data_IF_277563048882
#
_entry.id   IF_277563048882
#
_cell.length_a   1.000
_cell.length_b   1.000
_cell.length_c   1.000
_cell.angle_alpha   90.00
_cell.angle_beta   90.00
_cell.angle_gamma   90.00
#
_symmetry.space_group_name_H-M   'P 1'
#
loop_
_entity.id
_entity.type
_entity.pdbx_description
1 polymer ?
#
# COMPACT_ATOMS: atom_id res chain seq x y z
N UNK A 1 7.27 75.75 14.16
CA UNK A 1 6.95 74.22 14.70
C UNK A 1 6.37 73.82 13.62
N UNK A 2 5.42 73.93 12.78
CA UNK A 2 4.71 73.01 11.66
C UNK A 2 5.39 72.34 10.91
N UNK A 3 6.34 73.78 10.28
CA UNK A 3 6.75 73.55 9.12
C UNK A 3 8.64 72.20 9.32
N UNK A 4 8.80 72.19 10.52
CA UNK A 4 9.73 71.30 11.06
C UNK A 4 9.36 69.36 10.92
N UNK A 5 8.56 69.95 11.71
CA UNK A 5 7.35 68.72 11.83
C UNK A 5 6.92 67.74 10.68
N UNK A 6 6.90 69.06 9.24
CA UNK A 6 6.23 68.48 7.74
C UNK A 6 7.65 67.92 7.43
N UNK A 7 9.00 68.33 7.57
CA UNK A 7 10.00 68.12 6.62
C UNK A 7 10.18 66.47 7.20
N UNK A 8 10.42 66.52 8.82
CA UNK A 8 10.55 65.04 9.24
C UNK A 8 9.08 63.89 8.86
N UNK A 9 8.37 64.33 8.96
CA UNK A 9 7.23 63.53 8.22
C UNK A 9 7.63 63.04 6.62
N UNK A 10 7.97 64.07 5.49
CA UNK A 10 8.62 63.30 4.27
C UNK A 10 9.50 62.75 4.20
N UNK A 11 10.78 62.58 5.39
CA UNK A 11 11.73 62.12 5.14
C UNK A 11 11.31 60.37 5.74
N UNK A 12 10.79 60.73 6.86
CA UNK A 12 9.77 59.41 7.52
C UNK A 12 9.17 58.13 6.35
N UNK A 13 8.85 58.87 5.81
CA UNK A 13 7.50 58.34 5.04
C UNK A 13 8.42 58.22 3.51
N UNK A 14 9.38 58.82 3.20
CA UNK A 14 10.57 58.22 2.11
C UNK A 14 11.20 57.17 2.41
N UNK A 15 11.64 56.83 3.34
CA UNK A 15 12.59 56.39 4.20
C UNK A 15 12.12 54.79 4.39
N UNK A 16 10.44 54.95 4.68
CA UNK A 16 9.54 54.20 4.70
C UNK A 16 9.42 53.02 3.43
N UNK A 17 9.28 53.95 2.65
CA UNK A 17 9.08 53.79 1.32
C UNK A 17 9.98 52.84 0.57
N UNK A 18 11.02 53.10 0.78
CA UNK A 18 12.94 52.59 0.08
C UNK A 18 12.75 51.30 0.92
N UNK A 19 12.94 51.03 1.93
CA UNK A 19 12.82 49.84 3.07
C UNK A 19 11.62 49.00 2.89
N UNK A 20 10.27 49.18 2.36
CA UNK A 20 9.36 48.49 2.29
C UNK A 20 8.97 47.80 1.19
N UNK A 21 9.80 48.18 -0.13
CA UNK A 21 9.59 47.82 -1.10
C UNK A 21 10.06 46.85 -2.05
N UNK A 22 11.29 45.81 -1.31
CA UNK A 22 11.62 44.79 -2.15
C UNK A 22 11.05 43.44 -1.07
N UNK A 23 10.34 43.61 -0.16
CA UNK A 23 9.10 42.99 0.40
C UNK A 23 7.53 42.75 0.31
N UNK A 24 7.54 43.63 -0.50
CA UNK A 24 5.98 43.57 -0.48
C UNK A 24 5.73 43.08 -1.98
N UNK A 25 6.61 42.78 -3.03
CA UNK A 25 6.42 42.27 -4.62
C UNK A 25 6.91 40.65 -3.98
N UNK A 26 7.75 40.24 -3.40
CA UNK A 26 7.86 38.89 -3.14
C UNK A 26 6.67 37.93 -2.31
N UNK A 27 5.55 38.94 -1.05
CA UNK A 27 4.80 38.74 -0.39
C UNK A 27 3.42 38.13 -1.94
N UNK A 28 3.33 39.12 -2.85
CA UNK A 28 2.73 39.51 -3.60
C UNK A 28 2.79 38.37 -4.57
N UNK A 29 4.17 37.73 -5.01
CA UNK A 29 4.36 36.96 -6.08
C UNK A 29 3.89 35.21 -5.02
N UNK A 30 4.38 35.49 -4.00
CA UNK A 30 4.48 34.03 -3.06
C UNK A 30 1.94 33.56 -3.06
N UNK A 31 1.38 34.97 -3.37
CA UNK A 31 0.11 34.64 -3.24
C UNK A 31 -0.49 34.77 -3.82
N UNK A 32 0.05 34.66 -5.44
CA UNK A 32 -0.42 35.29 -6.61
C UNK A 32 -0.05 33.60 -7.20
N UNK A 33 1.87 32.93 -6.90
CA UNK A 33 2.01 31.60 -7.34
C UNK A 33 0.89 30.73 -6.51
N UNK A 34 0.44 30.91 -5.29
CA UNK A 34 -0.56 30.23 -4.97
C UNK A 34 -1.94 30.26 -5.37
N UNK A 35 -2.14 30.73 -6.52
CA UNK A 35 -3.65 31.09 -7.29
C UNK A 35 -3.50 30.99 -8.68
N UNK A 36 -2.14 30.81 -9.20
CA UNK A 36 -2.38 29.30 -10.03
C UNK A 36 -2.76 28.06 -9.92
N UNK A 37 -3.96 27.96 -10.13
CA UNK A 37 -4.84 26.84 -9.98
C UNK A 37 -3.92 25.77 -11.23
N UNK A 38 -3.16 25.11 -10.09
CA UNK A 38 -2.64 24.00 -11.21
C UNK A 38 -4.11 23.56 -12.50
N UNK A 39 -3.82 23.49 -13.36
CA UNK A 39 -4.57 22.77 -14.27
C UNK A 39 -5.31 21.70 -13.89
N UNK A 40 -5.93 21.34 -13.29
CA UNK A 40 -7.13 19.94 -12.76
C UNK A 40 -6.66 18.96 -14.02
N UNK A 41 -6.02 17.94 -13.99
CA UNK A 41 -6.03 17.12 -14.60
C UNK A 41 -7.11 16.19 -15.24
N UNK A 42 -7.46 16.30 -16.88
CA UNK A 42 -9.01 15.18 -16.92
C UNK A 42 -9.36 14.00 -15.96
N UNK A 43 -9.29 14.46 -14.92
CA UNK A 43 -9.29 13.14 -13.82
C UNK A 43 -10.77 12.85 -13.83
N UNK A 44 -11.16 11.97 -14.77
CA UNK A 44 -12.16 11.32 -14.54
C UNK A 44 -12.27 9.99 -13.97
N UNK A 45 -12.62 10.30 -12.51
CA UNK A 45 -13.08 8.96 -11.68
C UNK A 45 -13.48 7.91 -12.35
N UNK A 46 -14.27 8.21 -13.37
CA UNK A 46 -14.83 6.40 -14.41
C UNK A 46 -13.33 6.18 -14.80
N UNK A 47 -12.33 6.57 -15.25
CA UNK A 47 -11.27 5.86 -15.48
C UNK A 47 -10.62 4.82 -14.56
N UNK A 48 -10.36 5.71 -13.01
CA UNK A 48 -9.73 4.74 -12.45
C UNK A 48 -9.90 3.42 -11.84
N UNK A 49 -11.85 3.77 -11.66
CA UNK A 49 -12.46 2.39 -11.30
C UNK A 49 -12.57 1.43 -12.52
N UNK A 50 -12.39 1.71 -13.76
CA UNK A 50 -12.36 1.08 -15.05
C UNK A 50 -11.05 0.18 -14.95
N UNK A 51 -10.15 0.98 -14.40
CA UNK A 51 -8.39 0.67 -14.52
C UNK A 51 -8.59 -0.87 -13.24
N UNK A 52 -9.21 -0.08 -11.98
CA UNK A 52 -9.41 -1.10 -11.22
C UNK A 52 -9.94 -2.23 -11.18
N UNK A 53 -11.19 -2.29 -11.82
CA UNK A 53 -12.17 -3.29 -12.55
C UNK A 53 -11.26 -4.23 -13.34
N UNK A 54 -10.66 -4.02 -14.47
CA UNK A 54 -10.11 -4.81 -15.37
C UNK A 54 -8.83 -5.32 -14.15
N UNK A 55 -8.20 -4.81 -13.65
CA UNK A 55 -7.23 -5.11 -12.38
C UNK A 55 -7.68 -6.80 -11.75
N UNK A 56 -8.55 -6.36 -11.42
CA UNK A 56 -9.95 -7.17 -10.19
C UNK A 56 -9.69 -8.50 -11.27
N UNK A 57 -10.47 -8.29 -12.60
CA UNK A 57 -10.51 -9.08 -13.55
C UNK A 57 -9.20 -10.15 -13.56
N UNK A 58 -7.97 -9.40 -14.26
CA UNK A 58 -6.64 -9.64 -14.33
C UNK A 58 -6.53 -10.71 -12.99
N UNK A 59 -6.26 -10.17 -11.60
CA UNK A 59 -5.90 -11.30 -10.46
C UNK A 59 -6.94 -12.05 -10.35
N UNK A 60 -7.46 -12.30 -10.39
CA UNK A 60 -8.89 -13.29 -10.53
C UNK A 60 -8.57 -14.29 -11.21
N UNK A 61 -8.03 -14.19 -12.59
CA UNK A 61 -7.43 -15.06 -13.54
C UNK A 61 -6.60 -15.95 -13.28
N UNK A 62 -5.52 -15.31 -12.40
CA UNK A 62 -4.00 -15.65 -12.63
C UNK A 62 -3.52 -16.42 -10.77
N UNK A 63 -4.55 -16.09 -9.48
CA UNK A 63 -4.24 -16.28 -8.71
C UNK A 63 -5.09 -17.43 -8.03
N UNK A 64 -5.45 -18.74 -7.04
CA UNK A 64 -5.74 -19.47 -6.75
C UNK A 64 -7.30 -19.22 -6.17
N UNK A 65 -8.67 -19.79 -6.42
CA UNK A 65 -9.93 -19.30 -5.84
C UNK A 65 -9.61 -19.10 -4.53
N UNK A 66 -8.90 -19.52 -3.64
CA UNK A 66 -8.83 -19.28 -2.51
C UNK A 66 -8.26 -17.64 -2.21
N UNK A 67 -7.14 -17.53 -2.75
CA UNK A 67 -6.60 -16.29 -2.78
C UNK A 67 -7.50 -15.07 -3.36
N UNK A 68 -7.86 -15.47 -4.15
CA UNK A 68 -9.32 -14.24 -4.93
C UNK A 68 -10.06 -14.21 -3.90
N UNK A 69 -10.84 -14.68 -3.30
CA UNK A 69 -11.79 -14.66 -2.32
C UNK A 69 -10.92 -14.16 -0.56
N UNK A 70 -10.24 -14.27 -0.53
CA UNK A 70 -9.08 -13.46 0.57
C UNK A 70 -9.13 -12.49 0.01
N UNK A 71 -8.36 -12.15 -1.54
CA UNK A 71 -8.61 -11.10 -1.68
C UNK A 71 -9.90 -9.91 -1.70
N UNK A 72 -11.11 -10.80 -1.77
CA UNK A 72 -12.22 -9.98 -2.33
C UNK A 72 -12.64 -9.77 -0.72
N UNK A 73 -12.61 -10.68 0.25
CA UNK A 73 -13.25 -10.16 1.58
C UNK A 73 -12.43 -9.79 2.02
N UNK A 74 -10.69 -10.05 2.10
CA UNK A 74 -10.39 -9.34 3.40
C UNK A 74 -9.36 -8.02 2.56
N UNK A 75 -9.43 -7.88 1.95
CA UNK A 75 -8.62 -6.90 0.90
C UNK A 75 -6.67 -6.69 1.10
N UNK A 76 -6.36 -8.61 1.08
CA UNK A 76 -5.17 -8.95 0.89
C UNK A 76 -4.84 -10.44 0.90
N UNK A 77 -3.91 -10.80 0.02
CA UNK A 77 -3.64 -12.27 0.44
C UNK A 77 -2.37 -12.60 1.09
N UNK A 78 -2.84 -14.10 1.14
CA UNK A 78 -1.67 -14.93 1.94
C UNK A 78 -0.63 -15.62 1.23
N UNK A 79 0.99 -15.42 1.00
CA UNK A 79 1.88 -16.27 0.36
C UNK A 79 2.45 -16.82 1.20
N UNK A 80 2.99 -18.26 1.23
CA UNK A 80 3.15 -18.86 1.89
C UNK A 80 4.92 -18.63 1.72
N UNK A 81 5.57 -18.72 2.53
CA UNK A 81 7.41 -18.60 2.45
C UNK A 81 8.00 -19.86 2.03
N UNK A 82 8.76 -19.91 1.22
CA UNK A 82 9.59 -21.22 0.09
C UNK A 82 10.98 -21.12 1.15
N UNK A 83 11.92 -20.02 1.57
CA UNK A 83 12.91 -20.22 1.95
C UNK A 83 13.02 -21.05 3.37
N UNK A 84 13.90 -21.75 3.96
CA UNK A 84 14.62 -22.27 4.23
C UNK A 84 14.63 -21.42 5.45
N UNK A 85 14.38 -21.31 7.07
CA UNK A 85 14.70 -20.56 7.95
C UNK A 85 15.81 -20.82 8.55
N UNK A 86 16.81 -20.11 8.15
CA UNK A 86 18.05 -19.66 8.70
C UNK A 86 19.41 -20.01 8.30
N UNK A 87 20.50 -19.14 8.33
CA UNK A 87 22.20 -19.75 8.04
C UNK A 87 22.48 -20.83 7.69
N UNK A 88 22.69 -21.61 8.35
CA UNK A 88 22.73 -23.45 8.49
C UNK A 88 22.51 -24.02 7.68
N UNK A 89 23.59 -24.66 7.12
CA UNK A 89 23.27 -25.52 5.98
C UNK A 89 23.00 -27.04 6.71
N UNK A 90 22.36 -27.01 7.12
CA UNK A 90 21.75 -28.22 7.65
C UNK A 90 20.43 -28.37 7.13
N UNK A 91 20.25 -29.96 6.61
CA UNK A 91 18.60 -30.04 6.15
C UNK A 91 17.55 -29.66 7.11
N UNK A 92 17.02 -28.81 7.65
CA UNK A 92 16.31 -28.33 8.78
C UNK A 92 15.19 -28.88 9.01
N UNK A 93 14.99 -29.95 9.71
CA UNK A 93 13.73 -30.99 9.61
C UNK A 93 12.73 -30.02 9.87
N UNK A 94 12.19 -29.41 9.28
CA UNK A 94 10.64 -28.37 9.26
C UNK A 94 11.13 -27.02 9.72
N UNK A 95 11.72 -25.88 9.02
CA UNK A 95 11.56 -24.54 9.28
C UNK A 95 10.62 -24.16 9.55
N UNK A 96 10.12 -22.94 10.70
CA UNK A 96 8.82 -22.58 10.83
C UNK A 96 7.98 -21.99 9.54
N UNK A 97 7.24 -22.69 9.18
CA UNK A 97 6.49 -22.01 7.71
C UNK A 97 6.21 -20.45 8.11
N UNK A 98 6.63 -19.47 7.57
CA UNK A 98 6.38 -18.40 8.01
C UNK A 98 5.69 -18.03 6.34
N UNK A 99 4.47 -16.74 6.60
CA UNK A 99 3.92 -16.52 5.18
C UNK A 99 4.23 -14.82 5.82
N UNK A 100 3.96 -14.36 3.83
CA UNK A 100 3.47 -12.66 3.93
C UNK A 100 2.50 -12.61 3.68
N UNK A 101 2.00 -11.54 4.28
CA UNK A 101 0.80 -10.67 3.76
C UNK A 101 1.01 -10.04 2.47
N UNK A 102 0.20 -9.61 1.50
CA UNK A 102 0.51 -9.34 0.28
C UNK A 102 -0.94 -7.94 -0.13
N UNK A 103 -0.54 -6.67 0.81
CA UNK A 103 -1.38 -5.57 0.59
C UNK A 103 -1.15 -4.59 -0.72
N UNK A 104 -2.68 -3.95 -0.55
CA UNK A 104 -2.11 -3.31 -1.87
C UNK A 104 -1.36 -1.72 -0.99
N UNK A 105 -0.43 -1.26 -2.14
CA UNK A 105 0.20 -0.09 -1.73
C UNK A 105 1.01 0.01 -0.65
N UNK A 106 1.66 -1.28 0.06
CA UNK A 106 1.80 -1.46 1.31
C UNK A 106 3.22 -2.48 1.18
N UNK A 107 3.95 -2.38 2.34
CA UNK A 107 5.18 -3.84 2.02
C UNK A 107 4.43 -4.92 2.77
N UNK A 108 5.00 -5.69 1.65
CA UNK A 108 4.99 -7.12 2.18
C UNK A 108 5.36 -7.88 4.03
N UNK A 109 3.95 -8.09 4.29
CA UNK A 109 4.41 -8.33 5.90
C UNK A 109 4.63 -10.18 6.17
N UNK A 110 5.97 -9.78 6.46
CA UNK A 110 6.36 -11.21 7.11
C UNK A 110 5.74 -11.74 8.46
N UNK A 111 5.18 -12.79 8.64
CA UNK A 111 4.92 -13.15 9.60
C UNK A 111 4.79 -14.91 10.02
N UNK A 112 4.53 -15.31 11.37
CA UNK A 112 5.04 -16.74 11.62
C UNK A 112 3.29 -16.91 11.84
N UNK A 113 3.01 -17.94 11.26
CA UNK A 113 1.28 -17.96 11.09
C UNK A 113 0.94 -19.03 12.81
N UNK A 114 1.69 -19.43 13.24
CA UNK A 114 1.56 -20.32 14.84
C UNK A 114 1.15 -19.10 15.88
N UNK A 115 2.25 -18.30 15.87
CA UNK A 115 2.27 -17.06 16.62
C UNK A 115 1.76 -15.83 16.56
N UNK A 116 1.77 -15.35 15.19
CA UNK A 116 1.02 -14.45 14.57
C UNK A 116 2.09 -13.29 14.56
N UNK A 117 3.18 -13.54 15.36
CA UNK A 117 4.72 -12.68 15.30
C UNK A 117 4.89 -12.38 13.83
N UNK A 118 5.43 -11.13 13.99
CA UNK A 118 5.58 -10.52 12.80
C UNK A 118 7.07 -9.97 12.65
N UNK A 119 7.89 -10.77 11.57
CA UNK A 119 9.22 -10.86 11.40
C UNK A 119 9.53 -9.63 10.43
N UNK A 120 8.97 -8.98 9.86
CA UNK A 120 9.81 -7.64 9.16
C UNK A 120 8.82 -7.32 7.76
N UNK A 121 9.26 -6.04 7.61
CA UNK A 121 8.40 -5.30 6.65
C UNK A 121 9.41 -5.63 5.26
N UNK A 122 9.02 -6.11 4.28
CA UNK A 122 9.59 -6.33 3.08
C UNK A 122 9.35 -5.10 2.07
N UNK A 123 9.54 -3.79 1.90
CA UNK A 123 9.40 -2.51 0.77
C UNK A 123 9.69 -3.17 -0.53
N UNK A 124 9.33 -3.21 -1.13
CA UNK A 124 8.77 -3.26 -2.88
C UNK A 124 7.93 -2.75 -3.66
N UNK A 125 8.39 -1.76 -4.61
CA UNK A 125 7.69 -0.79 -5.48
C UNK A 125 7.61 -1.50 -6.89
N UNK A 126 6.81 -1.06 -7.45
CA UNK A 126 6.69 -1.85 -9.29
C UNK A 126 6.14 -0.15 -9.92
N UNK A 127 6.65 0.83 -10.36
CA UNK A 127 6.29 1.58 -10.68
C UNK A 127 5.62 1.49 -12.31
N UNK A 128 4.45 2.58 -12.09
CA UNK A 128 3.76 1.86 -13.58
C UNK A 128 4.65 2.78 -14.97
N UNK A 129 5.74 2.92 -15.45
CA UNK A 129 6.46 3.67 -16.14
C UNK A 129 5.99 3.85 -17.42
N UNK A 130 4.69 3.32 -18.19
CA UNK A 130 4.41 3.31 -19.39
C UNK A 130 3.02 4.25 -18.97
N UNK A 131 2.14 4.00 -17.69
CA UNK A 131 1.34 4.94 -17.03
C UNK A 131 -0.21 4.65 -18.04
N UNK A 132 -0.49 3.75 -18.25
CA UNK A 132 -1.37 2.90 -18.99
C UNK A 132 -2.86 3.01 -18.60
N UNK A 133 -2.79 3.73 -17.09
CA UNK A 133 -4.16 4.01 -16.19
C UNK A 133 -4.05 5.45 -15.90
N UNK A 134 -2.78 5.84 -16.30
CA UNK A 134 -2.68 7.86 -16.26
C UNK A 134 -2.19 7.80 -14.90
N UNK A 135 -1.80 6.96 -14.18
CA UNK A 135 -1.33 7.21 -12.75
C UNK A 135 0.29 6.75 -12.67
N UNK A 136 0.93 6.97 -11.93
CA UNK A 136 2.58 6.55 -11.86
C UNK A 136 2.41 5.11 -10.47
N UNK A 137 1.12 4.57 -9.82
CA UNK A 137 0.99 3.85 -9.42
C UNK A 137 0.28 3.12 -10.11
N UNK A 138 0.42 1.64 -10.08
CA UNK A 138 -0.44 0.75 -10.65
C UNK A 138 -1.77 0.82 -9.90
N UNK A 139 -3.02 0.15 -10.55
CA UNK A 139 -3.82 0.04 -9.63
C UNK A 139 -4.11 -0.65 -7.94
N UNK A 140 -4.94 -0.99 -7.34
CA UNK A 140 -4.59 -2.05 -6.06
C UNK A 140 -4.73 -3.51 -6.40
N UNK A 141 -5.39 -3.81 -7.37
CA UNK A 141 -5.42 -5.37 -7.87
C UNK A 141 -4.19 -5.65 -8.21
N UNK A 142 -3.69 -4.87 -9.29
CA UNK A 142 -2.64 -4.88 -10.01
C UNK A 142 -1.11 -5.11 -10.08
N UNK A 143 -0.94 -4.04 -8.47
CA UNK A 143 0.11 -4.06 -7.33
C UNK A 143 0.27 -5.09 -6.46
N UNK A 144 -0.95 -5.56 -5.96
CA UNK A 144 -0.83 -7.11 -5.59
C UNK A 144 -0.70 -8.28 -6.33
N UNK A 145 -1.21 -8.43 -7.57
CA UNK A 145 -0.46 -9.06 -8.45
C UNK A 145 0.56 -8.98 -8.84
N UNK A 146 1.28 -8.35 -9.48
CA UNK A 146 2.95 -8.14 -9.30
C UNK A 146 3.68 -8.50 -8.19
N UNK A 147 3.03 -8.10 -6.58
CA UNK A 147 4.20 -8.96 -5.78
C UNK A 147 3.68 -10.29 -5.58
N UNK A 148 2.57 -10.62 -5.79
CA UNK A 148 2.49 -12.06 -6.02
C UNK A 148 2.79 -12.93 -6.37
N UNK A 149 3.29 -12.44 -8.03
CA UNK A 149 3.98 -13.17 -9.13
C UNK A 149 5.26 -12.98 -8.61
N UNK A 150 6.00 -12.19 -8.04
CA UNK A 150 7.62 -11.94 -7.83
C UNK A 150 8.09 -12.85 -6.79
N UNK A 151 6.83 -12.69 -5.56
CA UNK A 151 6.89 -14.10 -4.62
C UNK A 151 7.07 -15.46 -5.03
N UNK A 152 6.00 -15.63 -6.15
CA UNK A 152 6.03 -16.94 -6.37
C UNK A 152 7.09 -17.85 -7.57
N UNK A 153 7.51 -16.53 -8.53
CA UNK A 153 8.17 -16.63 -9.46
C UNK A 153 9.62 -17.03 -8.48
N UNK A 154 10.38 -15.60 -8.03
CA UNK A 154 11.74 -16.22 -7.04
C UNK A 154 11.57 -15.37 -6.02
N UNK A 155 11.44 -15.58 -4.74
CA UNK A 155 11.05 -15.45 -3.70
C UNK A 155 12.19 -14.56 -3.36
N UNK A 156 13.42 -15.00 -3.72
CA UNK A 156 14.88 -15.28 -2.93
C UNK A 156 15.16 -13.66 -3.26
N UNK A 157 15.42 -13.82 -4.94
CA UNK A 157 15.25 -12.11 -5.42
C UNK A 157 14.61 -10.96 -5.34
N UNK A 158 13.24 -11.23 -5.33
CA UNK A 158 12.57 -10.45 -4.47
C UNK A 158 13.02 -9.81 -3.17
N UNK A 159 13.00 -10.79 -2.37
CA UNK A 159 13.49 -9.72 -0.69
C UNK A 159 14.63 -9.35 -0.95
N UNK A 160 15.60 -9.99 -2.10
CA UNK A 160 17.36 -9.27 -2.02
C UNK A 160 17.57 -8.34 -2.53
N UNK A 161 16.36 -7.71 -3.26
CA UNK A 161 16.24 -6.01 -4.04
C UNK A 161 15.07 -5.41 -2.81
N UNK A 162 14.42 -5.73 -1.96
CA UNK A 162 13.45 -5.24 -0.83
C UNK A 162 14.50 -4.35 -0.25
N UNK A 163 13.72 -3.49 0.06
CA UNK A 163 14.72 -2.79 1.23
C UNK A 163 12.99 -3.55 2.97
N UNK A 164 14.17 -3.91 3.82
CA UNK A 164 13.63 -4.62 4.88
C UNK A 164 13.89 -3.49 6.20
N UNK A 165 12.77 -3.39 7.34
CA UNK A 165 12.33 -2.91 7.98
C UNK A 165 11.87 -3.95 9.24
N UNK A 166 11.79 -3.38 10.46
CA UNK A 166 11.20 -4.06 11.61
C UNK A 166 9.83 -3.46 11.54
N UNK A 167 9.24 -4.61 11.62
CA UNK A 167 7.25 -4.59 11.64
C UNK A 167 7.01 -3.35 12.79
N UNK A 168 6.10 -2.70 12.14
CA UNK A 168 5.84 -1.26 13.12
C UNK A 168 5.78 0.01 12.59
N UNK A 169 6.83 -0.24 10.84
CA UNK A 169 7.63 1.11 10.39
C UNK A 169 6.24 1.95 9.83
N UNK A 170 6.35 1.16 8.82
CA UNK A 170 5.27 1.47 7.80
C UNK A 170 3.48 0.96 7.79
N UNK A 171 3.84 -0.47 8.48
CA UNK A 171 2.18 -0.84 9.03
C UNK A 171 2.14 -1.21 10.36
N UNK A 172 0.91 0.06 10.58
CA UNK A 172 0.62 0.17 12.22
C UNK A 172 0.30 -1.87 12.54
N UNK A 173 0.88 -1.81 13.90
CA UNK A 173 1.15 -3.09 14.50
C UNK A 173 -0.68 -4.05 14.95
N UNK A 174 -1.15 -2.42 15.61
CA UNK A 174 -2.40 -2.76 15.94
C UNK A 174 -3.41 -3.14 14.53
N UNK A 175 -3.49 -2.53 13.39
CA UNK A 175 -3.98 -3.09 11.89
C UNK A 175 -3.23 -4.56 11.82
N UNK A 176 -2.32 -4.57 11.47
CA UNK A 176 -1.81 -6.15 11.39
C UNK A 176 -2.05 -7.15 12.25
N UNK A 177 -2.24 -6.95 13.46
CA UNK A 177 -2.84 -7.83 14.22
C UNK A 177 -4.20 -8.19 14.34
N UNK A 178 -5.37 -7.37 13.82
CA UNK A 178 -6.93 -7.68 13.72
C UNK A 178 -6.68 -7.84 12.44
N UNK A 179 -5.88 -7.84 10.78
CA UNK A 179 -5.87 -8.21 10.00
C UNK A 179 -5.59 -9.94 10.19
N UNK A 180 -4.58 -10.08 10.68
CA UNK A 180 -4.03 -11.39 11.09
C UNK A 180 -5.63 -11.88 12.03
N UNK A 181 -6.04 -11.54 13.06
CA UNK A 181 -7.20 -12.57 13.07
C UNK A 181 -8.84 -12.83 12.33
N UNK A 182 -8.60 -11.64 11.52
CA UNK A 182 -9.45 -11.67 10.47
C UNK A 182 -9.17 -12.52 9.68
N UNK A 183 -7.80 -12.84 9.36
CA UNK A 183 -7.10 -13.59 8.18
C UNK A 183 -7.47 -15.17 8.77
N UNK A 184 -7.50 -15.48 10.16
CA UNK A 184 -7.80 -16.43 10.98
C UNK A 184 -9.10 -17.13 11.17
N UNK A 185 -10.38 -16.33 11.19
CA UNK A 185 -11.79 -15.95 11.64
C UNK A 185 -12.67 -16.47 10.01
N UNK A 186 -11.25 -15.97 9.40
CA UNK A 186 -11.80 -16.51 7.25
C UNK A 186 -11.59 -18.09 7.04
N UNK A 187 -10.38 -18.00 7.30
CA UNK A 187 -10.01 -19.47 7.56
C UNK A 187 -10.99 -20.41 8.29
N UNK A 188 -11.25 -20.31 9.46
CA UNK A 188 -12.15 -21.46 10.22
C UNK A 188 -13.38 -21.28 9.46
N UNK A 189 -14.52 -20.15 8.77
CA UNK A 189 -15.25 -19.75 8.23
C UNK A 189 -15.55 -20.91 7.15
N UNK A 190 -14.24 -20.80 6.12
CA UNK A 190 -14.25 -21.22 4.84
C UNK A 190 -14.29 -22.90 5.42
N UNK A 191 -13.45 -23.59 6.37
CA UNK A 191 -13.49 -24.97 6.63
C UNK A 191 -14.30 -25.56 7.14
N UNK A 192 -15.28 -24.40 8.06
CA UNK A 192 -16.93 -25.07 8.60
C UNK A 192 -17.32 -25.37 7.19
N UNK A 193 -17.58 -24.23 5.74
CA UNK A 193 -18.27 -24.79 5.03
C UNK A 193 -18.03 -25.61 3.81
N UNK A 194 -16.59 -25.96 4.06
CA UNK A 194 -16.07 -27.09 3.38
C UNK A 194 -16.50 -28.44 4.17
N UNK A 195 -16.36 -28.55 5.45
CA UNK A 195 -17.08 -29.78 6.26
C UNK A 195 -18.45 -29.93 5.93
N UNK A 196 -19.33 -29.00 6.29
CA UNK A 196 -20.62 -28.99 6.23
C UNK A 196 -20.78 -29.34 4.76
N UNK A 197 -20.50 -29.35 3.93
CA UNK A 197 -20.92 -29.64 2.67
C UNK A 197 -21.00 -31.46 2.43
N UNK A 198 -19.74 -32.15 2.88
CA UNK A 198 -19.61 -33.19 3.15
C UNK A 198 -20.52 -34.40 3.66
N UNK A 199 -21.21 -33.48 4.71
CA UNK A 199 -21.88 -34.02 6.03
C UNK A 199 -23.41 -34.49 5.50
N UNK A 200 -24.00 -33.33 4.07
CA UNK A 200 -25.21 -33.51 4.11
C UNK A 200 -25.11 -34.20 2.72
N UNK A 201 -23.83 -34.35 2.13
CA UNK A 201 -23.71 -35.65 0.36
C UNK A 201 -23.89 -36.60 0.94
N UNK A 202 -23.80 -37.00 2.12
CA UNK A 202 -23.58 -38.56 2.73
C UNK A 202 -24.88 -39.08 3.40
N UNK A 203 -25.89 -38.23 3.38
CA UNK A 203 -27.54 -38.24 3.82
C UNK A 203 -28.03 -38.72 2.49
N UNK A 204 -28.06 -39.20 1.31
CA UNK A 204 -28.85 -39.72 0.58
C UNK A 204 -29.26 -41.38 0.72
N UNK A 205 -30.57 -41.67 1.07
CA UNK A 205 -30.73 -43.23 1.32
C UNK A 205 -30.88 -43.56 -0.14
N UNK A 206 -30.24 -44.43 -0.33
CA UNK A 206 -30.30 -45.56 -1.69
C UNK A 206 -31.82 -45.91 -2.12
N UNK A 207 -32.09 -45.18 -3.03
CA UNK A 207 -33.68 -45.92 -3.45
C UNK A 207 -33.58 -47.24 -3.97
#
# INVERSE_FOLDING_TARGET
MVLALSAILIVIVALIWEVGWPGVSEWLERRRAGRERIPAPDFDPGREQRAENRARQLLRSCVSPEEWEMYRDLGFIRVWGTLPQGADDRPASGGASYAYLVYPHRPLLAYLPQTRELLGEYCVDFPDEARPYGSDRLPDSDDVLARWMALTADERRLLGTANLHVAGRQVDPKRATRDLWRLEEWERRRMQRAGGGQASADTLPAR
#
